data_IF_560924450085
#
_entry.id   IF_560924450085
#
_cell.length_a   1.000
_cell.length_b   1.000
_cell.length_c   1.000
_cell.angle_alpha   90.00
_cell.angle_beta   90.00
_cell.angle_gamma   90.00
#
_symmetry.space_group_name_H-M   'P 1'
#
loop_
_entity.id
_entity.type
_entity.pdbx_description
1 polymer ?
#
# COMPACT_ATOMS: atom_id res chain seq x y z
N UNK A 1 -4.94 -0.57 14.55
CA UNK A 1 -3.46 -0.65 14.47
C UNK A 1 -3.64 -0.02 12.68
N UNK A 2 -1.75 1.13 12.34
CA UNK A 2 -2.14 1.59 11.43
C UNK A 2 -1.51 0.69 10.64
N UNK A 3 -2.02 0.94 9.67
CA UNK A 3 -2.13 -0.14 8.65
C UNK A 3 -1.88 0.45 6.89
N UNK A 4 -1.10 0.26 6.41
CA UNK A 4 -0.52 0.42 5.08
C UNK A 4 -1.33 -0.63 4.01
N UNK A 5 -1.99 -0.37 3.05
CA UNK A 5 -2.44 -1.36 1.99
C UNK A 5 -1.69 -0.73 0.55
N UNK A 6 -0.99 -1.68 0.26
CA UNK A 6 -0.77 -1.27 -1.14
C UNK A 6 -1.07 -2.24 -2.32
N UNK A 7 -1.96 -2.12 -3.17
CA UNK A 7 -1.94 -2.89 -4.58
C UNK A 7 -2.19 -2.61 -5.64
N UNK A 8 -1.91 -4.01 -6.71
CA UNK A 8 -1.61 -3.50 -8.29
C UNK A 8 -3.06 -3.33 -8.58
N UNK A 9 -3.26 -2.69 -9.57
CA UNK A 9 -5.13 -2.21 -10.80
C UNK A 9 -4.52 -3.39 -11.68
N UNK A 10 -4.00 -3.95 -12.02
CA UNK A 10 -3.70 -4.74 -13.26
C UNK A 10 -3.46 -6.41 -12.73
N UNK A 11 -3.74 -6.57 -11.00
CA UNK A 11 -3.39 -8.05 -10.30
C UNK A 11 -4.66 -8.89 -11.00
N UNK A 12 -4.16 -9.62 -11.71
CA UNK A 12 -5.16 -11.12 -12.57
C UNK A 12 -5.79 -11.60 -11.43
N UNK A 13 -5.39 -12.24 -10.43
CA UNK A 13 -5.21 -12.87 -9.32
C UNK A 13 -6.18 -12.43 -8.13
N UNK A 14 -5.94 -11.05 -7.43
CA UNK A 14 -6.71 -10.12 -7.02
C UNK A 14 -7.55 -9.22 -7.18
N UNK A 15 -8.86 -8.95 -7.87
CA UNK A 15 -9.34 -7.94 -7.93
C UNK A 15 -8.86 -6.66 -7.00
N UNK A 16 -9.09 -5.40 -7.62
CA UNK A 16 -8.88 -4.13 -6.48
C UNK A 16 -9.65 -3.91 -5.49
N UNK A 17 -11.35 -4.62 -5.90
CA UNK A 17 -12.26 -4.91 -5.10
C UNK A 17 -11.96 -4.86 -3.80
N UNK A 18 -10.86 -6.15 -3.78
CA UNK A 18 -10.69 -6.89 -2.39
C UNK A 18 -9.64 -6.07 -2.05
N UNK A 19 -8.70 -5.17 -2.13
CA UNK A 19 -8.23 -4.14 -1.74
C UNK A 19 -8.97 -3.33 -0.64
N UNK A 20 -10.39 -2.46 -1.68
CA UNK A 20 -10.60 -1.46 -0.93
C UNK A 20 -11.68 -2.28 0.12
N UNK A 21 -12.24 -3.94 0.36
CA UNK A 21 -12.43 -4.52 1.22
C UNK A 21 -11.75 -4.47 2.26
N UNK A 22 -9.95 -4.83 1.93
CA UNK A 22 -9.67 -5.05 3.27
C UNK A 22 -9.45 -3.39 4.03
N UNK A 23 -9.46 -2.22 2.98
CA UNK A 23 -9.62 -1.22 4.13
C UNK A 23 -10.58 -0.69 4.57
N UNK A 24 -11.49 -1.01 3.97
CA UNK A 24 -12.87 -0.56 4.94
C UNK A 24 -12.91 -1.75 5.95
N UNK A 25 -12.19 -2.77 6.33
CA UNK A 25 -12.06 -3.63 7.16
C UNK A 25 -11.36 -3.73 8.37
N UNK A 26 -10.10 -2.35 7.91
CA UNK A 26 -9.03 -1.99 9.01
C UNK A 26 -9.59 0.02 9.29
N UNK A 27 -10.13 0.10 10.02
CA UNK A 27 -10.27 1.38 10.63
C UNK A 27 -9.09 2.32 10.65
N UNK A 28 -8.89 3.33 10.28
CA UNK A 28 -7.51 4.04 9.46
C UNK A 28 -6.58 3.75 8.87
N UNK A 29 -6.89 2.67 8.20
CA UNK A 29 -5.82 2.29 7.25
C UNK A 29 -5.58 3.18 5.84
N UNK A 30 -4.53 3.48 5.44
CA UNK A 30 -4.04 4.06 4.39
C UNK A 30 -4.17 2.74 2.97
N UNK A 31 -5.06 3.34 2.07
CA UNK A 31 -5.28 2.24 0.22
C UNK A 31 -4.43 3.13 -0.66
N UNK A 32 -3.42 2.59 -1.14
CA UNK A 32 -2.60 2.95 -2.19
C UNK A 32 -3.04 1.98 -3.22
N UNK A 33 -3.51 2.49 -4.81
CA UNK A 33 -4.13 1.31 -6.01
C UNK A 33 -2.66 1.88 -6.70
N UNK A 34 -1.93 0.74 -7.04
CA UNK A 34 -0.90 1.38 -8.19
C UNK A 34 -1.24 1.11 -9.27
N UNK A 35 -1.45 1.92 -10.60
CA UNK A 35 -2.38 1.90 -11.79
C UNK A 35 -1.40 0.85 -12.39
N UNK A 36 -0.27 0.96 -12.62
CA UNK A 36 0.53 0.25 -13.62
C UNK A 36 1.19 -1.29 -13.12
N UNK A 37 0.91 -1.51 -11.78
CA UNK A 37 1.24 -2.89 -11.27
C UNK A 37 -0.07 -3.92 -11.37
N UNK A 38 0.06 -5.35 -11.54
CA UNK A 38 -0.10 -6.16 -11.43
C UNK A 38 0.40 -7.17 -10.42
N UNK A 39 0.16 -8.29 -10.00
CA UNK A 39 0.64 -9.15 -8.93
C UNK A 39 2.06 -8.85 -8.32
N UNK A 40 2.81 -9.20 -8.85
CA UNK A 40 4.59 -9.11 -9.09
C UNK A 40 4.85 -7.79 -8.85
N UNK A 41 5.92 -7.20 -7.85
CA UNK A 41 6.76 -6.03 -7.69
C UNK A 41 8.13 -5.95 -8.25
N UNK A 42 8.19 -5.18 -9.48
CA UNK A 42 9.39 -4.99 -10.38
C UNK A 42 9.52 -4.11 -9.67
N UNK A 43 11.07 -4.04 -10.14
CA UNK A 43 12.17 -3.34 -9.16
C UNK A 43 12.00 -2.05 -9.65
N UNK A 44 11.84 -1.52 -10.79
CA UNK A 44 11.22 -0.36 -10.96
C UNK A 44 10.80 0.56 -10.12
N UNK A 45 9.30 -0.29 -9.20
CA UNK A 45 9.01 0.10 -8.43
C UNK A 45 9.39 0.37 -6.69
N UNK A 46 10.06 -0.71 -6.93
CA UNK A 46 10.79 -0.43 -5.09
C UNK A 46 11.37 0.57 -4.61
N UNK A 47 11.70 1.50 -4.64
CA UNK A 47 12.10 3.10 -4.30
C UNK A 47 10.73 3.45 -4.18
N UNK A 48 9.65 3.31 -4.86
CA UNK A 48 8.09 4.20 -4.62
C UNK A 48 7.76 3.52 -3.60
N UNK A 49 7.38 1.92 -3.49
CA UNK A 49 7.29 0.94 -2.04
C UNK A 49 7.95 1.52 -0.85
N UNK A 50 9.11 1.26 -0.91
CA UNK A 50 10.11 1.52 -0.15
C UNK A 50 9.48 3.02 0.85
N UNK A 51 9.78 3.93 -0.18
CA UNK A 51 8.89 5.47 0.53
C UNK A 51 7.63 5.41 1.24
N UNK A 52 6.89 4.34 0.30
CA UNK A 52 5.57 4.34 1.58
C UNK A 52 5.29 3.60 2.77
N UNK A 53 6.51 2.52 2.56
CA UNK A 53 6.50 2.25 3.71
C UNK A 53 7.03 2.87 4.93
N UNK A 54 7.92 3.33 4.16
CA UNK A 54 8.98 4.42 5.35
C UNK A 54 8.12 5.32 5.93
N UNK A 55 7.41 6.04 5.18
CA UNK A 55 6.55 7.20 5.19
C UNK A 55 5.19 6.76 6.55
N UNK A 56 4.81 5.94 6.17
CA UNK A 56 3.94 4.58 7.06
C UNK A 56 4.29 4.45 8.51
N UNK A 57 6.12 3.84 8.67
CA UNK A 57 6.02 3.59 9.54
C UNK A 57 6.51 4.77 10.81
N UNK A 58 7.31 5.43 10.32
CA UNK A 58 7.16 6.76 11.27
C UNK A 58 6.16 7.58 11.55
N UNK A 59 5.28 7.45 10.68
CA UNK A 59 3.83 7.75 11.31
C UNK A 59 2.90 6.80 12.26
N UNK A 60 2.73 5.64 12.32
CA UNK A 60 2.50 4.46 13.42
C UNK A 60 3.22 4.45 14.61
N UNK A 61 4.91 5.22 14.44
CA UNK A 61 5.60 5.75 16.14
C UNK A 61 5.09 7.45 15.89
N UNK A 62 4.45 7.63 15.34
CA UNK A 62 4.62 9.25 15.70
C UNK A 62 6.10 10.45 15.25
N UNK A 63 6.98 9.60 14.59
CA UNK A 63 7.75 10.51 14.61
C UNK A 63 8.14 10.97 12.96
N UNK A 64 9.01 12.62 13.06
CA UNK A 64 8.70 12.79 11.87
C UNK A 64 9.56 12.11 10.77
N UNK A 65 8.97 11.98 9.13
CA UNK A 65 9.81 11.17 8.16
C UNK A 65 10.94 12.66 8.00
N UNK A 66 11.97 11.75 8.05
CA UNK A 66 13.52 12.71 7.90
C UNK A 66 13.77 12.86 6.49
#
# INVERSE_FOLDING_TARGET
VPALILHGALDPHLPVENAHRTAAAIPGSRLVIMPDLAHDLPDQKWAEVIDLIVEHAHQAEGSPVA
#
